data_IF_583130023372
#
_entry.id   IF_583130023372
#
_cell.length_a   1.000
_cell.length_b   1.000
_cell.length_c   1.000
_cell.angle_alpha   90.00
_cell.angle_beta   90.00
_cell.angle_gamma   90.00
#
_symmetry.space_group_name_H-M   'P 1'
#
loop_
_entity.id
_entity.type
_entity.pdbx_description
1 polymer ?
#
# COMPACT_ATOMS: atom_id res chain seq x y z
N UNK A 1 12.57 7.76 -24.52
CA UNK A 1 12.67 7.84 -22.84
C UNK A 1 14.34 7.68 -22.32
N UNK A 2 14.27 8.58 -21.44
CA UNK A 2 15.65 8.31 -21.08
C UNK A 2 16.12 7.29 -20.41
N UNK A 3 17.41 7.09 -20.00
CA UNK A 3 17.81 6.14 -18.88
C UNK A 3 17.55 6.27 -17.62
N UNK A 4 17.49 7.22 -17.09
CA UNK A 4 17.49 7.67 -15.65
C UNK A 4 15.36 7.85 -15.75
N UNK A 5 14.59 8.12 -16.80
CA UNK A 5 13.59 7.85 -16.54
C UNK A 5 13.28 6.73 -16.31
N UNK A 6 13.89 5.36 -17.31
CA UNK A 6 13.78 3.97 -16.90
C UNK A 6 13.81 3.24 -16.42
N UNK A 7 15.28 3.63 -15.43
CA UNK A 7 15.68 3.36 -14.12
C UNK A 7 14.40 3.74 -12.74
N UNK A 8 14.32 5.00 -13.21
CA UNK A 8 13.22 5.47 -11.82
C UNK A 8 11.84 4.79 -12.08
N UNK A 9 11.23 4.26 -13.28
CA UNK A 9 10.13 3.23 -13.30
C UNK A 9 10.49 2.18 -12.46
N UNK A 10 11.91 1.62 -12.95
CA UNK A 10 11.90 0.09 -12.65
C UNK A 10 12.67 -0.16 -10.78
N UNK A 11 12.88 0.81 -10.37
CA UNK A 11 13.03 1.18 -8.77
C UNK A 11 11.67 0.84 -7.99
N UNK A 12 10.67 2.09 -8.60
CA UNK A 12 9.52 2.09 -7.46
C UNK A 12 8.40 0.73 -8.18
N UNK A 13 8.53 0.29 -9.57
CA UNK A 13 8.00 -0.70 -9.86
C UNK A 13 8.69 -1.86 -8.53
N UNK A 14 9.73 -2.39 -8.08
CA UNK A 14 10.32 -3.34 -7.08
C UNK A 14 9.73 -2.43 -5.86
N UNK A 15 9.71 -1.24 -5.08
CA UNK A 15 9.42 -1.30 -4.23
C UNK A 15 7.68 -1.28 -3.85
N UNK A 16 7.54 -1.28 -4.81
CA UNK A 16 5.82 -1.57 -4.25
C UNK A 16 5.23 -2.55 -4.89
N UNK A 17 5.64 -3.55 -5.69
CA UNK A 17 5.93 -4.79 -5.41
C UNK A 17 6.20 -5.50 -3.87
N UNK A 18 7.36 -5.08 -3.50
CA UNK A 18 7.14 -5.79 -2.40
C UNK A 18 6.13 -5.04 -1.56
N UNK A 19 5.88 -3.78 -1.52
CA UNK A 19 5.10 -3.19 -0.50
C UNK A 19 3.62 -4.10 -1.00
N UNK A 20 3.16 -4.36 -2.12
CA UNK A 20 2.11 -5.47 -2.34
C UNK A 20 1.89 -6.38 -2.02
N UNK A 21 2.68 -7.15 -2.03
CA UNK A 21 3.74 -8.64 -1.57
C UNK A 21 3.45 -8.78 -0.01
N UNK A 22 3.76 -7.53 1.00
CA UNK A 22 3.76 -7.65 2.67
C UNK A 22 2.35 -7.29 2.79
N UNK A 23 1.00 -6.23 1.70
CA UNK A 23 0.04 -6.03 1.84
C UNK A 23 -0.41 -7.57 2.16
N UNK A 24 -0.85 -8.25 1.35
CA UNK A 24 -1.12 -9.45 0.63
C UNK A 24 -0.69 -10.56 1.50
N UNK A 25 0.17 -10.83 2.43
CA UNK A 25 1.11 -11.66 3.12
C UNK A 25 0.26 -11.37 4.57
N UNK A 26 0.59 -10.20 4.51
CA UNK A 26 -0.59 -9.65 6.04
C UNK A 26 -1.65 -10.32 6.13
N UNK A 27 -2.26 -9.79 4.75
CA UNK A 27 -3.46 -10.05 4.99
C UNK A 27 -4.37 -11.74 4.76
N UNK A 28 -3.39 -12.61 4.23
CA UNK A 28 -3.26 -14.16 4.48
C UNK A 28 -3.05 -14.50 5.76
N UNK A 29 -1.95 -14.12 6.60
CA UNK A 29 -1.73 -14.38 7.92
C UNK A 29 -3.06 -14.16 9.04
N UNK A 30 -3.41 -12.38 8.93
CA UNK A 30 -4.33 -12.41 9.46
C UNK A 30 -6.18 -13.18 8.93
N UNK A 31 -6.40 -13.99 8.22
CA UNK A 31 -7.24 -14.87 7.47
C UNK A 31 -6.92 -15.80 8.24
N UNK A 32 -5.91 -16.30 8.35
CA UNK A 32 -5.34 -18.24 8.76
C UNK A 32 -5.77 -17.82 10.53
N UNK A 33 -5.31 -16.39 11.09
CA UNK A 33 -5.40 -16.35 12.84
C UNK A 33 -6.83 -16.42 12.66
N UNK A 34 -8.01 -16.01 11.91
CA UNK A 34 -9.63 -16.56 11.81
C UNK A 34 -9.91 -17.51 11.92
N UNK A 35 -9.16 -18.20 10.89
CA UNK A 35 -9.69 -20.06 10.87
C UNK A 35 -9.26 -20.35 12.27
N UNK A 36 -8.14 -20.39 12.24
CA UNK A 36 -7.12 -21.04 13.60
C UNK A 36 -8.25 -20.57 14.52
N UNK A 37 -8.75 -19.24 15.24
CA UNK A 37 -10.02 -19.30 15.98
C UNK A 37 -11.13 -19.79 16.05
N UNK A 38 -11.96 -19.86 14.88
CA UNK A 38 -13.21 -20.66 14.95
C UNK A 38 -13.47 -21.16 14.71
N UNK A 39 -12.25 -22.48 14.36
CA UNK A 39 -12.06 -23.76 13.89
C UNK A 39 -12.76 -24.26 12.41
N UNK A 40 -13.07 -23.72 11.75
CA UNK A 40 -13.60 -23.72 10.73
C UNK A 40 -12.71 -23.26 9.60
N UNK A 41 -12.16 -24.22 9.05
CA UNK A 41 -11.23 -24.69 7.71
C UNK A 41 -12.10 -24.08 6.53
N UNK A 42 -12.47 -22.87 5.59
CA UNK A 42 -13.31 -22.51 4.40
C UNK A 42 -12.31 -22.65 3.41
N UNK A 43 -12.70 -23.60 2.83
CA UNK A 43 -11.67 -22.76 1.50
C UNK A 43 -12.15 -21.23 0.97
N UNK A 44 -13.30 -20.93 1.34
CA UNK A 44 -13.87 -19.53 0.82
C UNK A 44 -12.73 -18.49 1.37
N UNK A 45 -12.22 -18.60 2.17
CA UNK A 45 -11.51 -17.69 3.40
C UNK A 45 -10.21 -17.94 2.38
N UNK A 46 -9.10 -18.79 1.93
CA UNK A 46 -8.13 -19.11 0.61
C UNK A 46 -8.10 -17.96 -0.21
N UNK A 47 -9.39 -18.35 -1.12
CA UNK A 47 -9.45 -17.84 -1.94
C UNK A 47 -10.13 -16.47 -2.05
N UNK A 48 -10.74 -16.16 -1.29
CA UNK A 48 -10.72 -14.48 -0.80
C UNK A 48 -9.35 -13.96 -0.33
N UNK A 49 -8.39 -14.53 0.32
CA UNK A 49 -7.06 -13.97 0.54
C UNK A 49 -6.84 -14.24 -1.09
N UNK A 50 -6.08 -14.95 -1.67
CA UNK A 50 -5.95 -15.02 -2.87
C UNK A 50 -6.75 -14.10 -3.65
N UNK A 51 -7.69 -13.65 -4.19
CA UNK A 51 -8.10 -12.79 -4.57
C UNK A 51 -7.86 -11.84 -4.19
N UNK A 52 -8.12 -11.11 -2.73
CA UNK A 52 -8.01 -9.85 -2.14
C UNK A 52 -6.35 -9.25 -3.01
N UNK A 53 -5.29 -10.54 -2.66
CA UNK A 53 -3.96 -10.03 -3.24
C UNK A 53 -3.74 -9.74 -4.89
N UNK A 54 -4.69 -10.69 -5.77
CA UNK A 54 -4.56 -10.21 -6.83
C UNK A 54 -5.09 -8.87 -6.98
N UNK A 55 -6.18 -8.55 -6.30
CA UNK A 55 -6.89 -7.11 -6.88
C UNK A 55 -6.54 -6.14 -6.37
N UNK A 56 -5.46 -6.09 -5.44
CA UNK A 56 -4.49 -5.18 -5.51
C UNK A 56 -3.36 -4.46 -6.37
N UNK A 57 -3.51 -3.04 -6.25
CA UNK A 57 -3.28 -1.96 -7.63
C UNK A 57 -2.98 -0.74 -7.41
N UNK A 58 -2.51 -0.48 -7.96
CA UNK A 58 -1.79 1.10 -7.53
C UNK A 58 -1.83 2.28 -8.69
N UNK A 59 -1.82 3.69 -8.49
CA UNK A 59 -1.99 4.98 -9.81
C UNK A 59 -1.07 5.70 -8.99
N UNK A 60 -0.40 6.35 -9.80
CA UNK A 60 0.75 7.50 -9.72
C UNK A 60 -0.51 9.03 -10.54
N UNK A 61 -0.27 9.31 -8.65
CA UNK A 61 -0.67 10.96 -8.91
C UNK A 61 0.00 11.81 -8.83
N UNK A 62 0.03 12.90 -8.89
CA UNK A 62 0.86 13.98 -8.66
C UNK A 62 2.07 14.41 -7.84
N UNK A 63 1.16 13.20 -6.40
CA UNK A 63 2.10 14.33 -4.88
C UNK A 63 2.27 12.59 -4.49
N UNK A 64 1.14 11.73 -5.01
CA UNK A 64 1.18 10.27 -4.35
C UNK A 64 0.93 9.48 -5.55
N UNK A 65 1.91 8.01 -5.10
CA UNK A 65 1.18 6.58 -5.44
C UNK A 65 0.07 6.08 -4.41
N UNK A 66 -0.87 5.90 -5.35
CA UNK A 66 -1.85 5.60 -4.36
C UNK A 66 -2.50 4.08 -4.61
N UNK A 67 -1.92 3.71 -2.93
CA UNK A 67 -2.37 1.59 -3.30
C UNK A 67 -3.90 2.08 -2.53
N UNK A 68 -4.71 1.07 -3.44
CA UNK A 68 -5.86 0.49 -3.64
C UNK A 68 -6.10 -1.22 -3.95
N UNK A 69 -7.15 -1.88 -3.11
CA UNK A 69 -8.04 -2.92 -3.63
C UNK A 69 -9.15 -2.22 -4.89
N UNK A 70 -8.94 -3.17 -5.86
CA UNK A 70 -10.05 -3.12 -6.98
C UNK A 70 -10.71 -4.34 -6.77
N UNK A 71 -11.39 -4.63 -5.57
CA UNK A 71 -12.36 -6.16 -5.53
C UNK A 71 -13.19 -5.99 -6.29
N UNK A 72 -14.13 -6.61 -7.68
CA UNK A 72 -14.44 -6.82 -8.33
C UNK A 72 -15.89 -7.28 -8.06
N UNK A 73 -15.63 -8.04 -6.94
CA UNK A 73 -16.47 -8.99 -6.68
C UNK A 73 -17.84 -8.16 -5.83
N UNK A 74 -17.68 -7.49 -5.20
CA UNK A 74 -18.23 -6.44 -4.60
C UNK A 74 -18.60 -5.01 -4.99
N UNK A 75 -17.84 -5.05 -5.95
CA UNK A 75 -17.82 -3.46 -6.72
C UNK A 75 -17.60 -2.07 -5.77
N UNK A 76 -16.88 -2.38 -4.96
CA UNK A 76 -15.93 -1.75 -3.77
C UNK A 76 -14.70 -1.66 -3.90
N UNK A 77 -14.31 -0.39 -3.83
CA UNK A 77 -13.07 0.27 -4.35
C UNK A 77 -12.35 0.73 -3.09
N UNK A 78 -11.52 0.19 -2.01
CA UNK A 78 -11.37 0.89 -1.23
C UNK A 78 -9.64 1.37 -1.27
N UNK A 79 -9.17 2.21 -0.78
CA UNK A 79 -7.59 2.76 -0.40
C UNK A 79 -7.27 2.06 0.55
N UNK A 80 -5.94 1.68 0.06
CA UNK A 80 -5.13 0.99 1.46
C UNK A 80 -4.45 2.33 2.01
N UNK A 81 -3.46 2.76 1.07
CA UNK A 81 -2.42 3.69 1.61
C UNK A 81 -2.19 4.82 0.49
N UNK A 82 -0.96 5.51 0.29
CA UNK A 82 -0.09 6.46 -0.18
C UNK A 82 1.11 6.72 0.21
N UNK A 83 2.13 6.54 -1.18
CA UNK A 83 2.98 7.01 -0.93
C UNK A 83 3.94 7.87 -1.27
N UNK A 84 4.77 9.12 -0.58
CA UNK A 84 5.14 10.09 -1.10
C UNK A 84 5.97 10.06 -2.23
N UNK A 85 5.52 10.62 -3.64
CA UNK A 85 6.46 10.29 -4.54
C UNK A 85 7.69 11.29 -4.78
N UNK A 86 7.39 12.35 -4.06
CA UNK A 86 9.03 13.40 -4.37
C UNK A 86 8.94 14.46 -2.96
N UNK A 87 10.11 14.46 -2.50
CA UNK A 87 10.26 15.20 -1.19
C UNK A 87 9.62 16.61 -1.42
N UNK A 88 9.98 17.54 -0.51
CA UNK A 88 8.87 18.95 -0.18
C UNK A 88 7.77 18.95 -0.87
N UNK A 89 7.11 17.77 -1.58
CA UNK A 89 5.98 18.10 -1.83
C UNK A 89 4.97 17.65 -0.95
N UNK A 90 4.71 17.15 0.66
CA UNK A 90 3.80 16.66 0.96
C UNK A 90 4.41 17.33 2.50
N UNK A 91 3.46 18.02 3.11
CA UNK A 91 4.04 18.81 5.09
C UNK A 91 3.37 17.88 5.92
N UNK A 92 3.86 17.33 6.64
CA UNK A 92 3.40 16.91 8.21
C UNK A 92 2.77 17.73 8.64
N UNK A 93 1.41 17.85 9.08
CA UNK A 93 0.43 18.35 10.03
C UNK A 93 0.88 18.34 11.32
N UNK A 94 1.50 17.41 11.78
CA UNK A 94 2.35 17.41 13.49
C UNK A 94 3.13 17.89 14.11
N UNK A 95 4.31 17.51 12.77
CA UNK A 95 5.85 17.87 12.84
C UNK A 95 6.08 19.56 12.72
N UNK A 96 5.30 19.89 10.99
CA UNK A 96 5.66 20.90 10.47
C UNK A 96 6.74 20.47 9.16
N UNK A 97 7.49 19.44 9.51
CA UNK A 97 8.65 18.94 8.23
C UNK A 97 8.02 18.17 7.03
N UNK A 98 8.63 18.08 5.95
CA UNK A 98 8.63 17.69 4.82
C UNK A 98 8.24 15.87 5.12
N UNK A 99 7.21 15.42 4.27
CA UNK A 99 7.57 13.59 4.30
C UNK A 99 8.78 13.36 3.27
N UNK A 100 9.46 12.40 3.72
CA UNK A 100 10.45 11.85 2.70
C UNK A 100 9.66 11.11 1.39
N UNK A 101 10.42 11.26 0.29
CA UNK A 101 9.94 10.15 -1.04
C UNK A 101 10.09 8.61 -0.29
N UNK A 102 9.11 8.08 -0.82
CA UNK A 102 8.90 6.68 -0.31
C UNK A 102 8.16 6.26 1.12
N UNK A 103 7.73 7.85 1.65
CA UNK A 103 7.01 7.24 3.08
C UNK A 103 5.80 7.04 2.76
N UNK A 104 5.01 6.11 3.18
CA UNK A 104 4.04 4.81 3.60
C UNK A 104 3.25 6.18 4.23
N UNK A 105 2.17 6.46 3.76
CA UNK A 105 0.88 7.21 4.60
C UNK A 105 0.09 6.37 4.62
N UNK A 106 -1.11 6.88 5.59
CA UNK A 106 -2.17 5.91 5.91
C UNK A 106 -3.37 6.55 4.61
N UNK A 107 -4.42 6.17 4.29
CA UNK A 107 -5.45 6.73 4.03
C UNK A 107 -6.09 7.43 4.28
N UNK A 108 -6.44 8.68 4.16
CA UNK A 108 -8.24 9.58 4.89
C UNK A 108 -9.04 9.58 3.87
N UNK A 109 -8.83 9.59 2.66
CA UNK A 109 -9.95 9.45 1.40
C UNK A 109 -9.84 8.89 0.50
N UNK A 110 -10.13 8.85 -0.70
CA UNK A 110 -10.15 8.12 -2.00
C UNK A 110 -9.08 9.23 -2.83
N UNK A 111 -8.82 10.14 -2.28
CA UNK A 111 -7.86 11.21 -2.82
C UNK A 111 -6.88 11.63 -1.93
N UNK A 112 -6.87 11.28 -0.77
CA UNK A 112 -5.93 11.98 0.60
C UNK A 112 -5.77 10.83 1.31
N UNK A 113 -4.30 11.06 1.83
CA UNK A 113 -3.27 11.05 3.08
C UNK A 113 -3.98 11.63 4.32
N UNK A 114 -3.54 10.65 5.07
CA UNK A 114 -3.89 11.42 6.42
C UNK A 114 -2.30 11.55 6.40
N UNK A 115 -2.10 12.73 6.94
CA UNK A 115 -0.59 13.59 6.96
C UNK A 115 0.27 13.69 8.48
N UNK A 116 -0.40 12.78 9.44
CA UNK A 116 0.22 13.36 10.61
C UNK A 116 1.37 12.29 11.09
N UNK A 117 1.85 11.54 10.46
CA UNK A 117 2.55 10.61 10.75
C UNK A 117 3.16 9.55 9.34
N UNK A 118 4.40 9.33 9.17
CA UNK A 118 4.69 8.17 8.58
C UNK A 118 4.82 6.65 8.72
N UNK A 119 4.07 5.70 8.54
CA UNK A 119 3.84 4.17 8.52
C UNK A 119 5.04 3.44 8.16
N UNK A 120 6.49 4.14 7.61
CA UNK A 120 7.56 3.53 7.01
C UNK A 120 7.77 4.23 5.67
N UNK A 121 8.73 3.50 4.93
CA UNK A 121 9.07 3.93 3.61
C UNK A 121 10.19 2.91 3.04
N UNK A 122 9.04 3.04 1.90
CA UNK A 122 8.86 1.81 1.20
C UNK A 122 10.38 1.67 0.29
N UNK A 123 11.49 2.69 0.04
CA UNK A 123 12.15 2.35 -0.41
C UNK A 123 13.47 1.90 0.48
N UNK A 124 13.25 1.96 1.73
CA UNK A 124 14.63 1.48 3.20
C UNK A 124 13.88 0.04 2.91
N UNK A 125 13.02 -0.38 2.20
CA UNK A 125 12.34 -1.84 2.69
C UNK A 125 11.64 -1.91 4.11
N UNK A 126 11.10 -1.02 4.85
CA UNK A 126 10.77 -0.70 5.72
C UNK A 126 8.69 -0.38 5.42
N UNK A 127 8.80 -1.46 5.05
CA UNK A 127 7.17 -1.75 4.67
C UNK A 127 6.14 -1.41 6.28
N UNK A 128 4.88 -1.13 5.99
CA UNK A 128 4.27 -0.92 7.52
C UNK A 128 4.60 -1.72 8.49
N UNK A 129 5.30 -1.58 9.72
CA UNK A 129 5.17 -1.99 10.95
C UNK A 129 4.47 -1.71 11.55
N UNK A 130 3.22 -2.72 11.47
CA UNK A 130 1.50 -2.34 12.48
C UNK A 130 2.01 -2.15 13.80
#
# INVERSE_FOLDING_TARGET
>A
MNNAQRNYLIHWDHAIQDLLQDISANYCRWSESIKMRNGNDSDARDEQAREFGVSLAWEVGRKFIKIYNDDTRNSQKRVWGFIVKENDTVKCTTSGAYFSKGDLLKAASWKQAERNHSRGNVLNGQNAKQ
#
